data_IF_246964051514
#
_entry.id   IF_246964051514
#
_cell.length_a   1.000
_cell.length_b   1.000
_cell.length_c   1.000
_cell.angle_alpha   90.00
_cell.angle_beta   90.00
_cell.angle_gamma   90.00
#
_symmetry.space_group_name_H-M   'P 1'
#
loop_
_entity.id
_entity.type
_entity.pdbx_description
1 polymer ?
#
# COMPACT_ATOMS: atom_id res chain seq x y z
N UNK A 1 -8.01 -68.88 -1.41
CA UNK A 1 -8.33 -67.51 -1.62
C UNK A 1 -7.24 -66.34 -2.05
N UNK A 2 -7.17 -65.92 -2.95
CA UNK A 2 -6.17 -64.64 -3.13
C UNK A 2 -6.49 -63.44 -2.74
N UNK A 3 -6.23 -63.17 -2.43
CA UNK A 3 -6.70 -61.44 -2.01
C UNK A 3 -6.19 -60.84 -2.97
N UNK A 4 -7.05 -60.03 -3.86
CA UNK A 4 -6.71 -59.09 -4.46
C UNK A 4 -6.77 -57.67 -4.44
N UNK A 5 -5.74 -57.08 -4.52
CA UNK A 5 -5.91 -56.11 -3.88
C UNK A 5 -6.35 -54.96 -5.04
N UNK A 6 -7.19 -54.45 -4.56
CA UNK A 6 -7.85 -52.93 -5.57
C UNK A 6 -6.99 -51.79 -5.59
N UNK A 7 -6.70 -51.82 -6.65
CA UNK A 7 -6.12 -50.46 -7.51
C UNK A 7 -7.24 -49.78 -6.97
N UNK A 8 -6.49 -48.59 -6.46
CA UNK A 8 -7.26 -47.31 -6.52
C UNK A 8 -7.88 -46.47 -8.03
N UNK A 9 -8.89 -46.18 -8.37
CA UNK A 9 -9.72 -45.79 -9.46
C UNK A 9 -8.83 -44.79 -9.97
N UNK A 10 -8.48 -44.38 -11.51
CA UNK A 10 -8.13 -43.96 -12.12
C UNK A 10 -8.70 -42.33 -11.70
N UNK A 11 -9.95 -41.89 -11.04
CA UNK A 11 -10.86 -40.91 -10.78
C UNK A 11 -10.18 -40.07 -9.02
N UNK A 12 -9.71 -41.28 -8.55
CA UNK A 12 -9.20 -40.98 -7.37
C UNK A 12 -7.36 -40.54 -7.34
N UNK A 13 -6.89 -41.13 -8.35
CA UNK A 13 -5.88 -40.72 -8.86
C UNK A 13 -5.69 -39.48 -9.08
N UNK A 14 -6.38 -38.62 -10.00
CA UNK A 14 -6.20 -37.43 -10.38
C UNK A 14 -6.79 -36.61 -9.89
N UNK A 15 -7.65 -36.94 -8.76
CA UNK A 15 -7.94 -35.52 -7.60
C UNK A 15 -6.76 -35.76 -6.65
N UNK A 16 -6.27 -36.47 -6.25
CA UNK A 16 -4.78 -36.26 -5.29
C UNK A 16 -3.92 -36.44 -6.10
N UNK A 17 -3.82 -36.09 -7.36
CA UNK A 17 -2.54 -35.57 -7.88
C UNK A 17 -2.89 -33.63 -7.95
N UNK A 18 -3.97 -33.70 -8.21
CA UNK A 18 -4.62 -32.21 -8.23
C UNK A 18 -4.08 -31.05 -6.26
N UNK A 19 -4.52 -32.15 -5.44
CA UNK A 19 -4.18 -31.68 -4.18
C UNK A 19 -2.89 -31.82 -3.53
N UNK A 20 -2.09 -32.12 -3.93
CA UNK A 20 -0.68 -32.52 -3.56
C UNK A 20 -0.18 -30.82 -4.96
N UNK A 21 -0.49 -30.97 -5.97
CA UNK A 21 0.26 -29.24 -6.70
C UNK A 21 -0.87 -28.19 -6.00
N UNK A 22 -1.46 -28.17 -5.66
CA UNK A 22 -2.54 -27.19 -4.84
C UNK A 22 -1.48 -27.24 -3.36
N UNK A 23 -0.98 -28.22 -2.57
CA UNK A 23 -0.50 -27.78 -1.14
C UNK A 23 0.83 -27.32 -1.67
N UNK A 24 1.87 -27.90 -2.56
CA UNK A 24 3.27 -27.39 -3.15
C UNK A 24 3.17 -26.13 -3.58
N UNK A 25 2.27 -25.45 -4.46
CA UNK A 25 2.07 -23.96 -5.43
C UNK A 25 2.08 -23.32 -4.01
N UNK A 26 0.69 -23.54 -2.74
CA UNK A 26 0.48 -22.77 -1.65
C UNK A 26 1.71 -22.60 -0.42
N UNK A 27 2.57 -23.80 -0.77
CA UNK A 27 4.34 -23.67 0.25
C UNK A 27 4.71 -23.01 -0.55
N UNK A 28 5.22 -22.78 -1.88
CA UNK A 28 5.67 -21.70 -2.85
C UNK A 28 5.99 -20.72 -2.06
N UNK A 29 4.45 -20.42 -2.57
CA UNK A 29 3.85 -18.86 -2.79
C UNK A 29 4.19 -18.93 -0.80
N UNK A 30 3.69 -19.61 -0.16
CA UNK A 30 4.11 -18.43 1.40
C UNK A 30 5.77 -18.20 1.83
N UNK A 31 6.03 -19.64 1.56
CA UNK A 31 8.27 -19.08 1.22
C UNK A 31 8.39 -18.25 0.70
N UNK A 32 7.93 -17.63 -0.52
CA UNK A 32 8.09 -16.39 -1.18
C UNK A 32 7.76 -15.19 -0.63
N UNK A 33 6.67 -15.26 0.13
CA UNK A 33 6.02 -14.01 1.24
C UNK A 33 6.40 -13.99 2.15
N UNK A 34 7.12 -14.75 2.70
CA UNK A 34 7.75 -14.69 3.59
C UNK A 34 9.53 -14.18 3.87
N UNK A 35 9.95 -14.58 2.36
CA UNK A 35 11.30 -13.77 1.99
C UNK A 35 11.62 -12.86 1.54
N UNK A 36 10.22 -12.03 0.88
CA UNK A 36 10.09 -10.81 0.79
C UNK A 36 9.82 -9.82 1.79
N UNK A 37 8.78 -10.23 2.73
CA UNK A 37 8.45 -9.95 4.26
C UNK A 37 9.55 -9.36 5.01
N UNK A 38 10.41 -10.48 5.13
CA UNK A 38 12.25 -10.47 5.49
C UNK A 38 12.90 -9.04 4.70
N UNK A 39 12.94 -9.13 3.63
CA UNK A 39 13.57 -8.05 2.81
C UNK A 39 12.73 -6.56 3.01
N UNK A 40 11.52 -6.52 3.10
CA UNK A 40 10.85 -5.43 3.43
C UNK A 40 10.55 -5.08 4.62
N UNK A 41 11.15 -5.43 5.78
CA UNK A 41 11.12 -5.18 6.82
C UNK A 41 11.80 -4.73 7.53
N UNK A 42 13.50 -5.12 6.91
CA UNK A 42 14.53 -4.41 7.04
C UNK A 42 15.09 -2.86 6.26
N UNK A 43 14.39 -2.84 5.27
CA UNK A 43 13.96 -1.60 5.06
C UNK A 43 13.15 -0.49 5.55
N UNK A 44 12.26 -1.27 6.18
CA UNK A 44 10.88 -0.33 7.14
C UNK A 44 11.58 0.38 8.16
N UNK A 45 12.64 -0.69 9.12
CA UNK A 45 13.52 -0.30 9.45
C UNK A 45 14.35 0.90 9.60
N UNK A 46 14.53 0.63 8.45
CA UNK A 46 16.06 1.83 7.94
C UNK A 46 15.40 3.30 7.49
N UNK A 47 13.90 2.96 7.50
CA UNK A 47 13.08 3.73 6.96
C UNK A 47 12.43 4.21 8.78
N UNK A 48 12.84 4.33 9.32
CA UNK A 48 12.09 4.28 11.03
C UNK A 48 10.84 4.15 10.89
N UNK A 49 10.22 3.19 10.14
CA UNK A 49 8.77 2.75 10.46
C UNK A 49 8.66 1.95 11.49
N UNK A 50 9.50 0.83 11.55
CA UNK A 50 9.43 -0.21 12.60
C UNK A 50 10.65 0.34 13.60
N UNK A 51 10.68 -0.09 15.08
CA UNK A 51 11.80 -0.31 15.95
C UNK A 51 12.09 -1.64 15.75
N UNK A 52 13.82 -1.67 16.87
CA UNK A 52 14.28 -3.17 16.73
C UNK A 52 13.69 -4.17 17.40
N UNK A 53 13.35 -3.78 18.07
CA UNK A 53 12.16 -5.03 18.71
C UNK A 53 10.82 -5.62 18.23
N UNK A 54 10.57 -4.83 17.72
CA UNK A 54 9.64 -4.79 16.40
C UNK A 54 9.60 -5.71 15.13
N UNK A 55 11.10 -5.51 15.23
CA UNK A 55 12.13 -6.11 13.96
C UNK A 55 12.07 -7.03 14.06
N UNK A 56 12.75 -7.47 15.65
CA UNK A 56 13.20 -8.89 16.11
C UNK A 56 12.15 -9.75 16.09
N UNK A 57 10.78 -9.41 16.45
CA UNK A 57 9.89 -9.94 16.83
C UNK A 57 8.97 -10.77 15.48
N UNK A 58 9.13 -9.93 14.54
CA UNK A 58 8.85 -10.33 13.04
C UNK A 58 9.48 -10.78 12.35
N UNK A 59 11.20 -11.12 12.60
CA UNK A 59 11.84 -11.91 11.85
C UNK A 59 12.23 -13.06 12.42
N UNK A 60 11.43 -13.61 14.00
CA UNK A 60 11.61 -14.21 14.60
C UNK A 60 9.68 -15.37 14.18
N UNK A 61 8.85 -14.38 14.03
CA UNK A 61 7.91 -15.13 13.67
C UNK A 61 8.20 -15.79 11.92
N UNK A 62 8.62 -14.85 11.29
CA UNK A 62 8.84 -15.59 9.92
C UNK A 62 9.68 -16.64 10.03
N UNK A 63 10.62 -16.60 10.80
CA UNK A 63 11.40 -17.71 10.51
C UNK A 63 10.81 -19.06 11.01
N UNK A 64 10.02 -18.94 11.81
CA UNK A 64 9.41 -19.75 12.84
C UNK A 64 7.98 -20.91 11.36
N UNK A 65 7.48 -19.93 10.86
CA UNK A 65 6.66 -20.01 9.84
C UNK A 65 7.41 -20.64 8.37
N UNK A 66 8.10 -20.33 8.34
CA UNK A 66 9.42 -20.77 7.16
C UNK A 66 9.81 -22.36 7.50
N UNK A 67 10.20 -22.86 8.57
CA UNK A 67 10.56 -23.96 9.28
C UNK A 67 9.53 -24.83 9.29
N UNK A 68 8.19 -24.50 9.48
CA UNK A 68 7.13 -25.25 9.34
C UNK A 68 6.58 -26.00 8.12
N UNK A 69 6.85 -24.66 6.99
CA UNK A 69 6.66 -24.97 6.04
C UNK A 69 7.38 -25.97 5.25
N UNK A 70 8.84 -26.15 6.07
CA UNK A 70 9.79 -27.09 5.07
C UNK A 70 9.50 -28.24 5.52
N UNK A 71 9.11 -28.49 7.06
CA UNK A 71 8.60 -29.58 7.76
C UNK A 71 6.99 -30.32 6.72
N UNK A 72 6.50 -29.23 6.64
CA UNK A 72 5.18 -29.76 5.61
C UNK A 72 5.54 -30.21 4.32
N UNK A 73 6.39 -29.43 3.63
CA UNK A 73 7.33 -29.29 2.87
C UNK A 73 7.57 -30.85 2.38
N UNK A 74 8.65 -31.33 3.87
CA UNK A 74 9.32 -33.33 3.67
C UNK A 74 8.06 -33.76 3.93
N UNK A 75 7.40 -33.57 4.86
CA UNK A 75 6.17 -34.56 4.60
C UNK A 75 5.49 -34.91 3.34
N UNK A 76 5.22 -33.93 2.65
CA UNK A 76 4.57 -34.26 0.98
C UNK A 76 5.62 -35.54 0.40
N UNK A 77 6.92 -34.60 0.57
CA UNK A 77 8.02 -35.92 -0.67
C UNK A 77 8.23 -37.05 0.00
N UNK A 78 8.20 -37.46 1.21
CA UNK A 78 8.36 -38.61 2.02
C UNK A 78 6.91 -39.30 1.70
N UNK A 79 5.87 -39.20 2.22
CA UNK A 79 4.69 -39.70 2.35
C UNK A 79 3.89 -39.60 1.30
N UNK A 80 4.55 -39.93 0.13
CA UNK A 80 3.37 -39.76 -1.12
C UNK A 80 2.12 -41.03 -1.00
N UNK A 81 2.23 -42.09 -0.59
CA UNK A 81 1.06 -42.83 -0.21
C UNK A 81 0.11 -42.99 0.97
N UNK A 82 0.60 -42.25 1.53
CA UNK A 82 -0.13 -42.65 2.46
C UNK A 82 -0.72 -40.69 3.52
N UNK A 83 -0.58 -39.98 2.80
CA UNK A 83 -0.58 -38.12 3.58
C UNK A 83 -1.67 -38.55 3.75
N UNK A 84 -2.19 -37.61 4.78
CA UNK A 84 -3.40 -36.38 5.06
C UNK A 84 -3.15 -35.53 4.74
N UNK A 85 -4.25 -35.47 3.27
CA UNK A 85 -4.23 -34.02 2.87
C UNK A 85 -5.02 -32.87 4.14
N UNK A 86 -5.90 -33.62 4.86
CA UNK A 86 -6.69 -32.48 5.64
C UNK A 86 -5.60 -31.94 6.65
N UNK A 87 -4.87 -32.72 7.66
CA UNK A 87 -4.36 -32.76 8.45
C UNK A 87 -3.08 -31.24 7.85
N UNK A 88 -2.69 -31.61 6.14
CA UNK A 88 -1.67 -30.65 5.50
C UNK A 88 -2.01 -29.54 5.43
N UNK A 89 -3.76 -29.02 4.98
CA UNK A 89 -4.43 -27.87 4.73
C UNK A 89 -4.65 -27.75 5.99
N UNK A 90 -4.70 -28.32 6.98
CA UNK A 90 -4.98 -27.21 8.42
C UNK A 90 -3.75 -26.63 8.44
N UNK A 91 -2.53 -27.19 8.70
CA UNK A 91 -1.17 -26.38 9.50
C UNK A 91 -1.30 -25.49 8.11
N UNK A 92 -1.75 -25.56 6.55
CA UNK A 92 -1.22 -24.40 6.15
C UNK A 92 -2.20 -23.11 6.26
N UNK A 93 -3.34 -23.79 6.77
CA UNK A 93 -4.48 -22.69 7.58
C UNK A 93 -3.84 -22.23 8.54
N UNK A 94 -3.53 -22.48 9.41
CA UNK A 94 -2.57 -22.16 10.59
C UNK A 94 -1.52 -20.91 10.41
N UNK A 95 -0.36 -21.18 9.40
CA UNK A 95 0.39 -20.63 9.04
C UNK A 95 -0.67 -19.20 8.06
N UNK A 96 -1.16 -19.39 7.66
CA UNK A 96 -2.05 -18.01 6.85
C UNK A 96 -2.03 -17.11 7.75
N UNK A 97 -2.86 -17.83 8.62
CA UNK A 97 -3.32 -16.93 9.92
C UNK A 97 -2.43 -16.02 10.55
N UNK A 98 -1.11 -17.01 10.94
CA UNK A 98 -0.16 -16.33 11.20
C UNK A 98 0.50 -15.57 10.61
N UNK A 99 0.58 -15.73 8.83
CA UNK A 99 1.03 -14.16 7.98
C UNK A 99 0.02 -13.23 8.10
N UNK A 100 -1.23 -13.31 8.36
CA UNK A 100 -2.37 -12.52 8.20
C UNK A 100 -2.00 -11.58 9.24
N UNK A 101 -1.60 -12.24 10.39
CA UNK A 101 -1.27 -11.67 11.57
C UNK A 101 -0.04 -10.68 12.06
N UNK A 102 1.25 -11.20 10.95
CA UNK A 102 2.51 -10.92 10.63
C UNK A 102 2.89 -8.96 9.50
N UNK A 103 1.49 -9.48 8.58
CA UNK A 103 1.01 -8.48 7.43
C UNK A 103 0.58 -7.12 8.33
N UNK A 104 -0.25 -7.94 9.62
CA UNK A 104 -1.82 -6.43 9.98
C UNK A 104 -0.42 -5.44 10.39
N UNK A 105 0.61 -6.38 11.27
CA UNK A 105 1.20 -5.64 12.21
C UNK A 105 2.61 -5.04 11.81
N UNK A 106 3.30 -5.83 10.84
CA UNK A 106 4.31 -5.22 10.33
C UNK A 106 4.62 -5.16 8.35
N UNK A 107 3.59 -5.21 8.09
CA UNK A 107 3.66 -4.98 6.75
C UNK A 107 4.37 -6.36 5.72
N UNK A 108 4.73 -5.86 4.19
CA UNK A 108 4.98 -7.12 3.69
C UNK A 108 5.61 -6.42 2.42
N UNK A 109 6.16 -6.69 1.56
CA UNK A 109 6.92 -6.27 0.19
C UNK A 109 5.86 -5.88 -0.76
N UNK A 110 4.71 -6.93 -1.24
CA UNK A 110 3.86 -6.50 -1.83
C UNK A 110 2.24 -6.71 -1.60
N UNK A 111 1.69 -5.56 -2.00
CA UNK A 111 0.65 -5.20 -1.90
C UNK A 111 -0.65 -6.27 -2.33
N UNK A 112 -0.33 -7.20 -3.15
CA UNK A 112 -0.84 -8.45 -3.46
C UNK A 112 -1.09 -9.22 -2.67
N UNK A 113 0.28 -9.81 -2.03
CA UNK A 113 0.60 -10.85 -1.15
C UNK A 113 -0.65 -10.82 0.33
N UNK A 114 -0.71 -9.68 0.29
CA UNK A 114 -1.27 -9.04 2.19
C UNK A 114 -2.86 -8.92 1.58
N UNK A 115 -3.41 -8.68 -0.06
CA UNK A 115 -4.29 -9.00 -0.22
C UNK A 115 -5.01 -10.78 -0.05
N UNK A 116 -4.08 -10.95 -0.86
CA UNK A 116 -4.49 -12.74 -1.03
C UNK A 116 -4.33 -13.13 0.27
N UNK A 117 -3.38 -13.48 1.34
CA UNK A 117 -3.43 -13.64 2.76
C UNK A 117 -4.92 -12.92 3.68
N UNK A 118 -5.22 -11.69 3.24
CA UNK A 118 -6.72 -11.71 3.99
C UNK A 118 -8.22 -11.83 3.41
N UNK A 119 -8.09 -11.84 2.43
CA UNK A 119 -9.12 -11.82 1.12
C UNK A 119 -9.48 -13.25 0.28
N UNK A 120 -8.43 -13.98 0.61
CA UNK A 120 -8.22 -15.13 -0.82
C UNK A 120 -7.69 -14.31 -2.24
N UNK A 121 -7.14 -15.60 -2.75
CA UNK A 121 -6.68 -15.31 -4.12
C UNK A 121 -6.87 -14.80 -5.23
N UNK A 122 -8.57 -14.98 -5.08
CA UNK A 122 -9.55 -14.84 -5.93
C UNK A 122 -10.45 -13.41 -5.92
N UNK A 123 -10.04 -12.59 -4.70
CA UNK A 123 -10.78 -11.76 -4.75
C UNK A 123 -10.38 -10.60 -5.38
N UNK A 124 -9.18 -10.29 -5.45
CA UNK A 124 -8.61 -9.50 -6.61
C UNK A 124 -9.38 -9.65 -8.04
N UNK A 125 -9.20 -10.64 -8.77
CA UNK A 125 -9.58 -11.07 -9.92
C UNK A 125 -11.68 -10.86 -9.87
N UNK A 126 -12.59 -10.44 -8.98
CA UNK A 126 -13.66 -10.41 -8.37
C UNK A 126 -13.67 -8.63 -8.35
N UNK A 127 -12.51 -8.02 -8.01
CA UNK A 127 -12.95 -7.10 -7.10
C UNK A 127 -12.41 -5.55 -8.78
N UNK A 128 -10.97 -6.30 -9.38
CA UNK A 128 -10.83 -5.06 -10.18
C UNK A 128 -11.93 -4.70 -11.33
N UNK A 129 -12.29 -3.38 -12.02
CA UNK A 129 -12.81 -3.19 -12.71
C UNK A 129 -11.99 -2.59 -13.80
N UNK A 130 -12.92 -2.69 -15.41
CA UNK A 130 -11.90 -1.36 -15.98
C UNK A 130 -11.36 0.17 -15.56
N UNK A 131 -12.48 0.70 -14.78
CA UNK A 131 -12.06 1.93 -14.31
C UNK A 131 -11.13 2.30 -12.95
N UNK A 132 -10.81 1.01 -12.64
CA UNK A 132 -9.68 0.84 -11.30
C UNK A 132 -8.60 0.17 -11.54
N UNK A 133 -8.46 -1.16 -12.31
CA UNK A 133 -7.56 -1.70 -13.31
C UNK A 133 -5.77 -0.60 -13.27
N UNK A 134 -5.99 0.47 -14.19
CA UNK A 134 -4.98 1.37 -13.82
C UNK A 134 -4.45 1.62 -13.02
N UNK A 135 -5.29 1.92 -11.74
CA UNK A 135 -4.75 2.52 -10.27
C UNK A 135 -4.43 1.14 -9.63
N UNK A 136 -5.35 0.54 -9.87
CA UNK A 136 -4.49 -1.09 -9.17
C UNK A 136 -3.15 -1.39 -9.52
N UNK A 137 -2.62 -1.26 -10.66
CA UNK A 137 -1.65 -2.03 -11.34
C UNK A 137 -0.29 -0.92 -10.27
N UNK A 138 -0.71 0.50 -10.99
CA UNK A 138 0.08 1.53 -10.17
C UNK A 138 0.54 1.19 -8.25
N UNK A 139 -0.71 1.22 -7.68
CA UNK A 139 -0.41 0.63 -6.48
C UNK A 139 0.25 -0.90 -6.26
N UNK A 140 -0.27 -1.84 -7.38
CA UNK A 140 0.70 -3.49 -6.78
C UNK A 140 1.98 -2.65 -7.31
N UNK A 141 2.18 -2.23 -7.95
CA UNK A 141 3.78 -2.13 -8.20
C UNK A 141 4.90 -1.29 -7.74
N UNK A 142 3.90 -0.26 -6.99
CA UNK A 142 4.76 1.30 -6.13
C UNK A 142 4.66 1.26 -4.55
N UNK A 143 3.71 0.82 -3.83
CA UNK A 143 2.74 0.56 -2.89
C UNK A 143 3.64 -0.97 -1.94
N UNK A 144 4.48 -0.62 -0.98
CA UNK A 144 4.99 -1.27 -0.51
C UNK A 144 3.78 -1.35 0.99
N UNK A 145 3.22 -2.00 1.72
CA UNK A 145 2.60 -2.23 2.63
C UNK A 145 3.30 -2.26 4.07
N UNK A 146 3.18 -1.63 5.20
CA UNK A 146 3.97 -1.04 5.88
C UNK A 146 2.78 -1.45 7.80
N UNK A 147 1.60 -1.68 7.03
CA UNK A 147 0.55 -2.60 8.24
C UNK A 147 -1.37 -2.08 7.70
N UNK A 148 -1.95 -3.33 8.05
CA UNK A 148 -3.11 -2.84 7.73
C UNK A 148 -4.27 -2.98 8.87
N UNK A 149 -5.58 -2.67 8.58
CA UNK A 149 -6.61 -2.25 9.86
C UNK A 149 -7.27 -3.31 9.09
N UNK A 150 -8.35 -4.30 9.43
CA UNK A 150 -9.78 -4.97 8.86
C UNK A 150 -10.67 -4.26 9.50
N UNK A 151 -12.01 -3.49 9.35
CA UNK A 151 -13.24 -3.00 9.91
C UNK A 151 -13.79 -3.63 9.19
N UNK A 152 -15.23 -4.25 9.99
CA UNK A 152 -16.00 -4.86 9.92
C UNK A 152 -17.60 -3.82 9.83
N UNK A 153 -17.97 -3.97 8.63
CA UNK A 153 -19.34 -2.55 8.59
C UNK A 153 -20.11 -2.59 9.25
N UNK A 154 -20.85 -1.70 9.90
CA UNK A 154 -22.24 -1.30 10.63
C UNK A 154 -23.05 -0.87 9.61
N UNK A 155 -24.83 -1.07 9.78
CA UNK A 155 -25.68 -0.79 9.10
C UNK A 155 -25.77 0.07 8.45
N UNK A 156 -25.37 1.21 8.51
CA UNK A 156 -25.23 2.30 7.51
C UNK A 156 -23.53 2.35 6.71
N UNK A 157 -22.43 1.73 6.87
CA UNK A 157 -21.52 1.86 5.85
C UNK A 157 -21.65 1.31 4.33
N UNK A 158 -21.04 2.04 3.31
CA UNK A 158 -21.22 1.68 2.18
C UNK A 158 -22.24 2.11 1.69
N UNK A 159 -23.19 2.94 2.13
CA UNK A 159 -24.62 2.78 1.72
C UNK A 159 -23.78 4.70 1.44
N UNK A 160 -23.20 5.70 1.74
CA UNK A 160 -23.03 6.59 2.21
C UNK A 160 -21.98 7.42 0.20
N UNK A 161 -22.47 8.07 -0.23
CA UNK A 161 -21.97 9.00 -1.14
C UNK A 161 -21.58 10.34 -1.19
N UNK A 162 -21.20 10.74 0.06
CA UNK A 162 -20.37 11.64 0.20
C UNK A 162 -18.67 11.77 0.09
N UNK A 163 -18.53 12.69 -0.85
CA UNK A 163 -16.75 12.79 -1.45
C UNK A 163 -16.02 12.96 -0.11
N UNK A 164 -15.15 12.43 0.53
CA UNK A 164 -14.56 12.99 1.58
C UNK A 164 -13.49 13.97 0.72
N UNK A 165 -12.81 14.67 1.30
CA UNK A 165 -12.06 16.03 1.25
C UNK A 165 -10.64 15.58 1.74
N UNK A 166 -9.71 15.18 0.80
CA UNK A 166 -8.70 14.24 1.72
C UNK A 166 -7.38 15.46 1.91
N UNK A 167 -7.57 16.83 1.37
CA UNK A 167 -6.34 17.75 2.35
C UNK A 167 -7.22 17.80 3.88
N UNK A 168 -8.01 16.93 4.42
CA UNK A 168 -7.81 16.75 5.98
C UNK A 168 -7.73 15.66 6.22
N UNK A 169 -7.82 15.84 7.53
CA UNK A 169 -7.82 14.60 7.99
C UNK A 169 -8.90 13.60 7.90
N UNK A 170 -8.54 12.34 7.46
CA UNK A 170 -9.72 11.10 7.18
C UNK A 170 -9.36 10.48 8.54
N UNK A 171 -10.33 10.35 8.79
CA UNK A 171 -10.76 9.18 10.07
C UNK A 171 -10.85 7.65 8.91
N UNK A 172 -10.59 6.49 10.00
CA UNK A 172 -10.69 4.97 9.55
C UNK A 172 -12.09 4.95 9.31
N UNK A 173 -12.88 5.49 10.08
CA UNK A 173 -14.61 5.13 10.27
C UNK A 173 -14.96 5.62 9.16
N UNK A 174 -14.58 7.39 8.41
CA UNK A 174 -14.91 7.76 7.67
C UNK A 174 -14.67 6.80 5.98
N UNK A 175 -13.64 6.72 6.12
CA UNK A 175 -12.67 5.45 4.92
C UNK A 175 -14.12 4.58 5.17
N UNK A 176 -14.25 4.18 5.74
CA UNK A 176 -15.00 2.50 5.72
C UNK A 176 -16.54 3.04 4.87
N UNK A 177 -16.98 4.33 5.32
CA UNK A 177 -18.03 4.82 5.37
C UNK A 177 -18.76 5.06 3.55
N UNK A 178 -17.17 5.75 3.01
CA UNK A 178 -17.89 6.44 1.87
C UNK A 178 -16.70 5.88 1.17
N UNK A 179 -15.15 5.25 1.28
CA UNK A 179 -14.42 5.32 -0.16
C UNK A 179 -14.77 4.39 -0.65
N UNK A 180 -14.16 4.32 -1.66
CA UNK A 180 -14.27 3.30 -3.04
C UNK A 180 -13.16 2.17 -2.90
N UNK A 181 -12.80 0.91 -3.74
CA UNK A 181 -11.77 0.12 -3.84
C UNK A 181 -10.65 1.00 -4.37
N UNK A 182 -10.29 0.60 -4.03
CA UNK A 182 -8.44 1.44 -4.10
C UNK A 182 -8.32 2.81 -3.65
N UNK A 183 -9.15 3.57 -3.26
CA UNK A 183 -9.57 4.50 -3.16
C UNK A 183 -8.28 5.23 -2.09
N UNK A 184 -7.52 6.24 -2.31
CA UNK A 184 -6.43 6.86 -1.42
C UNK A 184 -6.05 7.83 -0.88
N UNK A 185 -5.57 8.10 0.23
CA UNK A 185 -5.44 8.97 1.49
C UNK A 185 -4.37 9.31 2.11
N UNK A 186 -3.80 10.50 2.44
CA UNK A 186 -2.89 10.76 2.95
C UNK A 186 -2.28 10.27 4.39
N UNK A 187 -1.10 9.74 4.51
CA UNK A 187 -0.98 9.86 6.02
C UNK A 187 -0.25 10.35 6.65
N UNK A 188 0.30 11.66 6.32
CA UNK A 188 1.33 12.65 6.37
C UNK A 188 0.87 13.63 7.40
N UNK A 189 -0.58 13.61 7.60
CA UNK A 189 -1.49 14.28 9.04
C UNK A 189 -1.95 13.32 10.31
N UNK A 190 -1.26 12.18 9.98
CA UNK A 190 -1.84 11.19 11.63
C UNK A 190 -0.24 10.45 12.00
N UNK A 191 0.66 10.77 10.99
CA UNK A 191 1.74 10.18 11.42
C UNK A 191 2.95 11.04 12.10
N UNK A 192 4.18 10.80 13.11
CA UNK A 192 5.27 11.91 13.00
C UNK A 192 6.45 11.50 12.38
N UNK A 193 6.53 9.74 11.96
CA UNK A 193 7.87 9.51 11.29
C UNK A 193 7.93 10.53 10.27
N UNK A 194 9.21 10.73 9.86
CA UNK A 194 9.16 11.40 8.44
C UNK A 194 8.78 10.68 7.42
N UNK A 195 9.36 9.73 7.08
CA UNK A 195 9.38 8.56 5.90
C UNK A 195 7.98 8.16 5.99
N UNK A 196 7.14 8.30 6.73
CA UNK A 196 5.69 8.11 6.81
C UNK A 196 4.60 9.40 6.41
N UNK A 197 5.55 10.65 6.95
CA UNK A 197 5.00 11.45 6.67
C UNK A 197 4.96 12.20 4.80
N UNK A 198 6.26 11.71 4.45
CA UNK A 198 6.38 12.00 3.15
C UNK A 198 6.19 11.42 2.16
N UNK A 199 6.26 9.90 2.01
CA UNK A 199 5.53 8.50 1.17
C UNK A 199 4.68 7.99 1.90
N UNK A 200 4.17 8.27 3.23
CA UNK A 200 2.71 7.46 3.18
C UNK A 200 1.40 7.39 2.71
N UNK A 201 0.96 6.48 2.48
CA UNK A 201 -0.01 6.37 1.83
C UNK A 201 -1.12 5.04 2.67
N UNK A 202 -2.25 5.44 2.06
CA UNK A 202 -3.81 4.95 2.87
C UNK A 202 -4.64 4.16 1.70
N UNK A 203 -4.68 2.87 1.76
CA UNK A 203 -5.79 2.35 0.46
C UNK A 203 -7.12 1.49 1.47
N UNK A 204 -7.90 1.96 0.16
CA UNK A 204 -9.09 1.26 1.40
C UNK A 204 -9.68 0.00 0.04
N UNK A 205 -10.00 -0.84 0.59
CA UNK A 205 -10.32 -2.08 -0.25
C UNK A 205 -11.53 -3.04 0.52
N UNK A 206 -12.73 -2.69 -0.08
CA UNK A 206 -13.51 -2.90 0.85
C UNK A 206 -14.01 -4.62 -0.19
N UNK A 207 -14.53 -5.60 0.86
CA UNK A 207 -14.92 -6.82 0.29
C UNK A 207 -16.48 -6.94 1.07
N UNK A 208 -17.65 -6.45 -0.09
CA UNK A 208 -18.95 -6.43 0.43
C UNK A 208 -19.24 -7.87 1.08
N UNK A 209 -19.10 -9.52 -0.05
CA UNK A 209 -19.25 -10.52 0.66
C UNK A 209 -19.07 -10.87 2.08
N UNK A 210 -17.64 -10.38 2.81
CA UNK A 210 -17.53 -10.33 3.88
C UNK A 210 -18.07 -9.44 5.47
N UNK A 211 -18.49 -7.94 4.60
CA UNK A 211 -19.17 -6.66 5.18
C UNK A 211 -17.76 -6.44 5.68
N UNK A 212 -16.57 -6.51 5.05
CA UNK A 212 -14.96 -5.71 5.58
C UNK A 212 -14.46 -4.91 4.86
N UNK A 213 -13.64 -3.79 5.24
CA UNK A 213 -12.88 -2.82 4.45
C UNK A 213 -11.41 -3.08 5.18
N UNK A 214 -10.44 -3.53 4.19
CA UNK A 214 -9.09 -3.18 4.69
C UNK A 214 -8.43 -2.24 4.47
N UNK A 215 -7.81 -1.15 5.21
CA UNK A 215 -7.19 0.28 4.96
C UNK A 215 -6.10 -0.33 5.55
N UNK A 216 -5.25 -0.38 4.25
CA UNK A 216 -3.91 -0.84 3.72
C UNK A 216 -3.34 1.06 4.11
N UNK A 217 -2.33 0.60 5.17
CA UNK A 217 -1.12 1.37 5.12
C UNK A 217 0.23 1.07 4.36
N UNK A 218 0.15 2.27 2.98
CA UNK A 218 1.62 1.72 2.51
C UNK A 218 2.63 2.68 2.72
N UNK A 219 3.76 2.26 1.87
CA UNK A 219 4.81 3.75 1.51
C UNK A 219 4.75 3.59 0.09
N UNK A 220 4.75 4.57 -0.55
CA UNK A 220 5.21 4.96 -2.01
C UNK A 220 6.11 4.92 -2.41
N UNK A 221 6.85 4.63 -3.53
CA UNK A 221 8.23 4.34 -4.18
C UNK A 221 8.17 5.99 -4.52
N UNK A 222 9.78 6.58 -4.36
CA UNK A 222 9.85 7.79 -4.87
C UNK A 222 10.12 7.93 -6.56
N UNK A 223 9.71 7.72 -7.42
CA UNK A 223 9.77 7.16 -8.74
C UNK A 223 9.70 8.66 -9.49
N UNK A 224 10.26 8.68 -10.16
CA UNK A 224 9.89 9.81 -11.26
C UNK A 224 9.29 9.71 -12.52
N UNK A 225 8.05 10.50 -11.92
CA UNK A 225 6.87 10.62 -12.81
C UNK A 225 6.54 10.81 -14.04
N UNK A 226 7.51 11.21 -14.78
CA UNK A 226 7.73 11.43 -16.62
C UNK A 226 8.39 10.19 -16.92
N UNK A 227 9.15 9.05 -16.10
CA UNK A 227 9.36 7.71 -16.59
C UNK A 227 8.50 6.70 -16.59
N UNK A 228 6.95 7.48 -16.30
CA UNK A 228 5.79 6.58 -15.56
C UNK A 228 4.91 6.02 -16.89
N UNK A 229 4.75 4.63 -17.79
CA UNK A 229 3.83 4.33 -18.99
C UNK A 229 2.33 4.00 -18.56
N UNK A 230 1.97 4.23 -17.33
CA UNK A 230 0.85 4.03 -16.73
C UNK A 230 0.08 4.80 -17.13
N UNK A 231 -1.55 4.77 -17.82
CA UNK A 231 -2.31 5.71 -18.28
C UNK A 231 -3.29 6.79 -17.83
N UNK A 232 -2.87 6.07 -16.06
CA UNK A 232 -4.25 7.22 -15.35
C UNK A 232 -2.83 8.05 -14.25
N UNK A 233 -1.63 7.86 -14.36
CA UNK A 233 -0.66 9.28 -14.03
C UNK A 233 -0.13 10.27 -15.76
N UNK A 234 -0.61 9.75 -17.00
CA UNK A 234 -0.40 10.46 -18.14
C UNK A 234 -1.87 11.30 -18.22
N UNK A 235 -2.85 10.74 -17.49
CA UNK A 235 -4.19 11.22 -17.48
C UNK A 235 -4.32 12.43 -17.07
N UNK A 236 -4.08 12.15 -15.47
CA UNK A 236 -3.81 12.73 -14.39
C UNK A 236 -3.31 14.48 -14.51
N UNK A 237 -1.73 14.27 -15.17
CA UNK A 237 -1.07 15.22 -15.20
C UNK A 237 -1.74 15.93 -16.53
N UNK A 238 -2.27 15.12 -17.61
CA UNK A 238 -2.62 16.10 -18.51
C UNK A 238 -3.84 16.96 -17.91
N UNK A 239 -4.97 16.38 -17.42
CA UNK A 239 -5.84 17.10 -16.26
C UNK A 239 -5.95 18.25 -16.04
N UNK A 240 -4.63 18.11 -14.97
CA UNK A 240 -4.11 19.20 -14.46
C UNK A 240 -3.92 20.53 -15.09
N UNK A 241 -3.06 19.94 -16.22
CA UNK A 241 -3.07 21.50 -17.51
C UNK A 241 -4.28 21.67 -18.03
N UNK A 242 -4.82 20.84 -18.41
CA UNK A 242 -6.58 21.26 -19.13
C UNK A 242 -7.59 21.85 -18.77
N UNK A 243 -7.53 21.69 -17.00
CA UNK A 243 -8.26 22.10 -16.27
C UNK A 243 -8.19 23.01 -15.12
N UNK A 244 -6.99 23.74 -15.19
CA UNK A 244 -6.45 24.64 -14.38
C UNK A 244 -7.63 25.56 -13.97
N UNK A 245 -7.87 26.62 -13.00
CA UNK A 245 -8.19 27.87 -13.23
C UNK A 245 -7.56 28.91 -14.05
N UNK A 246 -8.10 29.69 -14.54
CA UNK A 246 -8.11 30.81 -15.82
C UNK A 246 -7.02 31.95 -14.76
N UNK A 247 -7.03 31.92 -12.98
CA UNK A 247 -6.71 32.94 -12.57
C UNK A 247 -5.11 33.14 -12.82
N UNK A 248 -4.47 34.35 -12.83
CA UNK A 248 -3.22 34.61 -13.57
C UNK A 248 -1.95 34.39 -12.60
N UNK A 249 -1.86 33.29 -11.64
CA UNK A 249 -1.34 32.04 -10.68
C UNK A 249 -0.64 31.30 -11.75
N UNK A 250 -1.91 30.63 -11.93
CA UNK A 250 -1.53 29.26 -12.32
C UNK A 250 -0.96 29.39 -14.06
N UNK A 251 -1.19 30.90 -14.82
CA UNK A 251 -0.27 31.03 -15.86
C UNK A 251 1.06 30.81 -15.93
N UNK A 252 1.64 31.39 -14.76
CA UNK A 252 3.13 31.65 -14.34
C UNK A 252 3.54 29.84 -14.72
N UNK A 253 5.13 29.96 -14.98
CA UNK A 253 5.87 28.73 -14.89
C UNK A 253 6.18 28.10 -13.54
N UNK A 254 5.74 28.91 -12.56
CA UNK A 254 5.35 28.29 -11.34
C UNK A 254 4.17 26.94 -11.04
N UNK A 255 3.32 27.56 -11.23
CA UNK A 255 2.68 26.21 -11.53
C UNK A 255 3.01 25.21 -12.11
N UNK A 256 3.86 24.99 -13.63
CA UNK A 256 4.06 23.83 -14.14
C UNK A 256 5.26 23.25 -13.49
N UNK A 257 6.39 24.12 -12.52
CA UNK A 257 6.87 23.69 -11.43
C UNK A 257 6.61 22.74 -10.39
N UNK A 258 5.77 22.97 -9.95
CA UNK A 258 4.60 22.51 -8.80
C UNK A 258 4.11 21.20 -9.06
N UNK A 259 3.40 21.18 -10.69
CA UNK A 259 3.45 19.47 -11.50
C UNK A 259 4.24 18.99 -11.27
N UNK A 260 5.56 19.41 -11.31
CA UNK A 260 6.55 18.94 -11.98
C UNK A 260 7.31 17.99 -10.41
N UNK A 261 6.69 18.77 -9.44
CA UNK A 261 7.33 18.33 -8.27
C UNK A 261 6.35 17.35 -7.94
N UNK A 262 4.92 16.98 -8.24
CA UNK A 262 4.01 16.33 -7.59
C UNK A 262 4.49 14.29 -7.18
N UNK A 263 4.80 13.82 -7.15
CA UNK A 263 4.98 11.94 -7.03
C UNK A 263 3.67 11.33 -7.09
N UNK A 264 4.23 10.65 -7.65
CA UNK A 264 3.10 9.35 -7.15
C UNK A 264 1.96 9.25 -6.11
N UNK A 265 2.29 9.19 -5.06
CA UNK A 265 1.58 9.72 -4.00
C UNK A 265 0.80 10.51 -4.10
N UNK A 266 1.26 11.77 -4.13
CA UNK A 266 -0.14 13.06 -4.45
C UNK A 266 -1.01 12.68 -5.67
N UNK A 267 -0.66 12.45 -6.96
CA UNK A 267 -1.18 11.52 -8.00
C UNK A 267 -2.18 11.01 -7.77
N UNK A 268 -2.13 10.09 -7.05
CA UNK A 268 -2.93 9.07 -6.96
C UNK A 268 -4.24 9.24 -5.40
N UNK A 269 -3.96 9.84 -4.37
CA UNK A 269 -4.88 10.71 -3.44
C UNK A 269 -5.33 12.07 -4.18
N UNK A 270 -4.73 12.87 -4.30
CA UNK A 270 -5.38 14.18 -4.81
C UNK A 270 -6.33 14.67 -5.93
N UNK A 271 -7.60 14.68 -6.06
CA UNK A 271 -8.46 15.83 -7.18
C UNK A 271 -7.53 16.81 -7.50
N UNK A 272 -8.06 17.12 -8.53
CA UNK A 272 -7.26 18.40 -9.56
C UNK A 272 -7.40 19.89 -8.69
N UNK A 273 -8.58 19.68 -8.28
CA UNK A 273 -9.57 20.93 -6.98
C UNK A 273 -8.40 20.85 -5.87
N UNK A 274 -8.21 19.74 -5.53
CA UNK A 274 -6.88 19.74 -4.09
C UNK A 274 -5.74 20.08 -4.48
N UNK A 275 -5.48 20.09 -5.32
CA UNK A 275 -3.56 20.32 -6.10
C UNK A 275 -3.79 21.28 -6.50
N UNK A 276 -4.86 22.53 -6.79
CA UNK A 276 -4.93 23.64 -7.05
C UNK A 276 -5.05 24.28 -5.78
N UNK A 277 -5.60 23.99 -4.94
CA UNK A 277 -5.75 24.75 -3.70
C UNK A 277 -4.43 24.46 -2.95
N UNK A 278 -3.41 22.98 -2.87
CA UNK A 278 -2.30 23.21 -2.57
C UNK A 278 -1.31 24.24 -3.15
N UNK A 279 -1.07 24.04 -4.16
CA UNK A 279 -0.19 25.13 -5.56
C UNK A 279 -0.55 26.42 -4.78
N UNK A 280 -2.10 27.09 -4.72
CA UNK A 280 -2.31 28.54 -3.84
C UNK A 280 -1.83 28.74 -2.84
N UNK A 281 -1.87 27.62 -1.66
CA UNK A 281 -1.13 27.37 -0.35
C UNK A 281 0.06 28.03 -0.51
N UNK A 282 1.03 27.22 -1.35
CA UNK A 282 2.48 27.50 -1.53
C UNK A 282 2.96 28.52 -1.95
N UNK A 283 2.06 29.00 -2.41
CA UNK A 283 2.05 30.74 -2.90
C UNK A 283 1.97 31.40 -2.26
N UNK A 284 1.05 31.23 -1.17
CA UNK A 284 0.82 32.04 0.04
C UNK A 284 2.12 31.79 1.03
N UNK A 285 2.43 30.80 1.13
CA UNK A 285 3.42 30.12 2.23
C UNK A 285 4.45 31.32 2.15
N UNK A 286 5.48 30.88 0.28
CA UNK A 286 6.52 31.87 0.05
C UNK A 286 5.95 33.08 0.04
N UNK A 287 5.71 33.70 0.00
CA UNK A 287 4.68 35.18 0.19
C UNK A 287 5.26 35.42 1.36
N UNK A 288 4.93 34.64 2.29
CA UNK A 288 4.59 34.92 3.72
C UNK A 288 6.29 35.12 4.02
N UNK A 289 6.96 34.00 3.72
CA UNK A 289 8.67 33.68 3.83
C UNK A 289 9.19 35.23 3.55
N UNK A 290 8.93 35.84 2.08
CA UNK A 290 9.63 36.90 1.41
C UNK A 290 9.47 38.68 2.47
N UNK A 291 8.23 38.02 3.12
CA UNK A 291 7.71 39.09 3.88
C UNK A 291 9.06 39.78 5.10
N UNK A 292 9.69 38.36 5.51
CA UNK A 292 9.57 37.72 7.13
C UNK A 292 12.30 38.26 6.96
N UNK A 293 12.57 38.97 7.42
CA UNK A 293 13.74 39.15 7.58
C UNK A 293 14.43 37.63 7.80
N UNK A 294 15.88 37.90 6.82
CA UNK A 294 15.91 36.12 6.53
C UNK A 294 16.98 35.32 8.05
N UNK A 295 17.00 36.23 9.02
CA UNK A 295 17.15 36.11 10.33
C UNK A 295 15.88 35.31 10.84
N UNK A 296 14.93 35.93 10.76
CA UNK A 296 13.88 35.30 11.28
C UNK A 296 13.33 33.80 10.46
N UNK A 297 13.68 33.81 9.22
CA UNK A 297 13.33 32.80 8.42
C UNK A 297 14.19 31.35 8.87
N UNK A 298 15.26 31.64 8.71
CA UNK A 298 16.15 30.38 9.25
C UNK A 298 16.19 30.27 10.68
N UNK A 299 15.59 30.96 11.85
CA UNK A 299 15.44 30.32 12.72
C UNK A 299 14.46 29.50 12.82
N UNK A 300 13.15 30.02 12.05
CA UNK A 300 11.98 29.15 12.06
C UNK A 300 12.38 27.90 11.16
N UNK A 301 13.02 28.00 10.22
CA UNK A 301 13.76 26.47 9.07
C UNK A 301 14.19 25.64 10.12
N UNK A 302 15.49 26.15 11.16
CA UNK A 302 16.05 25.07 11.82
C UNK A 302 15.21 24.71 12.63
N UNK A 303 14.16 25.41 12.97
CA UNK A 303 13.11 24.93 14.42
C UNK A 303 12.19 23.84 13.85
N UNK A 304 12.20 24.25 12.82
CA UNK A 304 10.85 22.71 11.96
C UNK A 304 11.39 21.23 12.25
N UNK A 305 10.25 20.58 11.94
CA UNK A 305 10.88 19.15 11.92
C UNK A 305 11.53 19.21 10.50
N UNK A 306 11.82 17.86 9.97
CA UNK A 306 12.56 17.56 8.72
C UNK A 306 11.58 17.71 7.55
N UNK A 307 9.95 17.31 7.76
CA UNK A 307 9.14 17.59 7.09
C UNK A 307 8.78 18.57 6.68
N UNK A 308 8.93 19.54 7.61
CA UNK A 308 8.44 20.96 7.41
C UNK A 308 9.52 21.63 6.55
N UNK A 309 10.91 21.26 7.30
CA UNK A 309 12.04 22.00 6.26
C UNK A 309 12.02 21.40 4.86
N UNK A 310 11.06 20.08 4.79
CA UNK A 310 11.53 19.46 3.12
C UNK A 310 10.46 20.69 2.47
N UNK A 311 9.36 20.86 2.93
CA UNK A 311 8.17 21.60 2.46
C UNK A 311 8.61 22.98 2.22
N UNK A 312 9.43 23.55 2.61
CA UNK A 312 9.99 25.22 3.08
C UNK A 312 10.52 25.15 2.06
N UNK A 313 11.49 24.40 1.69
CA UNK A 313 12.50 23.64 0.61
C UNK A 313 11.54 23.73 -1.03
N UNK A 314 11.16 22.65 -1.26
CA UNK A 314 10.57 22.71 -2.03
C UNK A 314 9.65 23.98 -2.50
N UNK A 315 9.03 24.73 -1.85
CA UNK A 315 8.39 25.91 -2.39
C UNK A 315 9.22 26.67 -2.57
N UNK A 316 10.66 27.39 -1.88
CA UNK A 316 11.23 28.21 -2.35
C UNK A 316 11.33 27.91 -3.46
N UNK A 317 12.17 26.37 -3.90
CA UNK A 317 12.63 25.90 -5.09
C UNK A 317 11.74 25.69 -6.58
N UNK A 318 10.45 25.88 -5.96
CA UNK A 318 9.26 26.82 -7.01
C UNK A 318 9.29 28.22 -7.85
N UNK A 319 10.13 28.77 -6.95
CA UNK A 319 10.32 30.18 -7.62
C UNK A 319 11.78 30.26 -8.06
N UNK A 320 12.52 29.53 -8.09
CA UNK A 320 13.95 29.42 -9.00
C UNK A 320 14.03 30.53 -9.49
N UNK A 321 13.11 30.71 -10.51
CA UNK A 321 13.35 32.03 -11.21
C UNK A 321 13.32 33.63 -11.33
N UNK A 322 13.18 33.86 -9.67
CA UNK A 322 13.02 34.57 -8.90
C UNK A 322 14.18 35.32 -7.88
N UNK A 323 15.30 35.75 -8.33
CA UNK A 323 16.34 35.97 -7.40
C UNK A 323 15.84 36.65 -6.53
N UNK A 324 14.79 36.89 -5.92
CA UNK A 324 14.89 37.56 -4.27
C UNK A 324 14.48 35.96 -3.54
N UNK A 325 14.60 34.64 -3.90
CA UNK A 325 14.09 33.78 -3.34
C UNK A 325 14.98 32.88 -2.91
#
# INVERSE_FOLDING_TARGET
MKNEKIKPSAAQSFKRFDKLDFCRKKINTFQEMITNTILAVQQYKVKDIIGASELNVCIQGLESLFEELNTIKLMIEKNNKHLDFDEVITRLQKINNELSSIFRNFGTLNISDLITVAFASDFIQKTITDENKDKYEIIKKYVHPISYKAMTWKEQDGKSKKKLAKNRIVEDFMIVESAKNFECFDLARTSRKFNTKVYGIKVAIKNEAEKKTLIISGLVDDMIVSCNNFKFIKDKVKSLYSEKPKDPEFLTSDFERFVNTLTIKELLIYGNEELYQRFVGYLTQVNLIKQKPISQNVKEFISCELYGQRRTLIQLLMKNSDPEF
#
